data_IF_866744125731
#
_entry.id   IF_866744125731
#
_cell.length_a   1.000
_cell.length_b   1.000
_cell.length_c   1.000
_cell.angle_alpha   90.00
_cell.angle_beta   90.00
_cell.angle_gamma   90.00
#
_symmetry.space_group_name_H-M   'P 1'
#
loop_
_entity.id
_entity.type
_entity.pdbx_description
1 polymer ?
#
# COMPACT_ATOMS: atom_id res chain seq x y z
N UNK A 1 -37.15 -3.66 19.07
CA UNK A 1 -36.10 -4.53 18.26
C UNK A 1 -36.01 -3.31 16.98
N UNK A 2 -34.79 -2.40 16.88
CA UNK A 2 -34.78 -1.69 15.44
C UNK A 2 -34.37 -2.18 14.77
N UNK A 3 -34.78 -2.52 13.62
CA UNK A 3 -34.37 -3.29 12.09
C UNK A 3 -33.57 -2.51 11.45
N UNK A 4 -32.24 -2.36 11.43
CA UNK A 4 -31.50 -1.54 10.96
C UNK A 4 -31.56 -1.99 9.07
N UNK A 5 -31.93 -0.84 8.52
CA UNK A 5 -32.45 -1.22 7.06
C UNK A 5 -30.83 -1.76 6.38
N UNK A 6 -31.20 -2.42 5.31
CA UNK A 6 -30.02 -3.63 4.81
C UNK A 6 -29.07 -2.74 3.74
N UNK A 7 -29.71 -1.33 3.28
CA UNK A 7 -28.93 -0.45 2.61
C UNK A 7 -27.90 0.53 4.08
N UNK A 8 -27.88 -0.02 5.47
CA UNK A 8 -27.33 0.92 6.37
C UNK A 8 -26.51 -0.16 6.33
N UNK A 9 -26.46 -1.81 6.36
CA UNK A 9 -25.68 -2.52 6.47
C UNK A 9 -24.25 -2.85 5.45
N UNK A 10 -25.10 -2.38 4.25
CA UNK A 10 -24.18 -2.72 3.06
C UNK A 10 -22.92 -1.46 2.57
N UNK A 11 -23.40 0.00 3.20
CA UNK A 11 -22.76 1.07 3.37
C UNK A 11 -21.44 0.67 4.28
N UNK A 12 -22.00 0.24 5.45
CA UNK A 12 -20.88 0.49 6.71
C UNK A 12 -19.93 -0.49 6.20
N UNK A 13 -20.03 -1.71 5.22
CA UNK A 13 -18.98 -2.66 4.92
C UNK A 13 -18.36 -1.67 3.82
N UNK A 14 -19.06 -1.03 3.25
CA UNK A 14 -18.26 -0.27 1.93
C UNK A 14 -17.56 0.41 2.53
N UNK A 15 -17.47 1.19 4.16
CA UNK A 15 -16.90 2.06 4.27
C UNK A 15 -15.56 1.82 4.88
N UNK A 16 -15.82 0.50 5.64
CA UNK A 16 -14.53 -0.23 5.95
C UNK A 16 -13.40 -0.40 5.01
N UNK A 17 -13.92 -0.96 4.13
CA UNK A 17 -13.39 -1.25 2.40
C UNK A 17 -12.55 0.03 2.30
N UNK A 18 -13.33 1.06 2.36
CA UNK A 18 -12.66 2.04 1.39
C UNK A 18 -11.86 2.82 2.73
N UNK A 19 -11.44 2.28 4.30
CA UNK A 19 -10.67 2.77 5.13
C UNK A 19 -9.46 2.16 4.84
N UNK A 20 -9.71 0.66 4.69
CA UNK A 20 -8.44 -0.64 4.36
C UNK A 20 -7.83 0.13 3.20
N UNK A 21 -8.59 0.10 1.74
CA UNK A 21 -7.92 0.85 0.54
C UNK A 21 -7.66 1.88 0.93
N UNK A 22 -7.47 3.16 1.51
CA UNK A 22 -6.69 4.29 2.10
C UNK A 22 -5.26 3.72 2.77
N UNK A 23 -5.93 3.25 3.39
CA UNK A 23 -4.77 2.16 4.14
C UNK A 23 -3.13 1.62 3.18
N UNK A 24 -4.11 0.59 2.57
CA UNK A 24 -2.74 0.29 1.36
C UNK A 24 -2.31 1.62 0.75
N UNK A 25 -2.95 2.35 -0.10
CA UNK A 25 -2.82 3.45 -0.68
C UNK A 25 -2.09 4.31 0.00
N UNK A 26 -1.68 4.81 1.29
CA UNK A 26 -0.88 5.11 2.23
C UNK A 26 0.31 4.54 2.51
N UNK A 27 0.21 3.26 2.08
CA UNK A 27 1.81 2.50 2.75
C UNK A 27 2.18 2.52 1.24
N UNK A 28 1.94 2.51 0.26
CA UNK A 28 2.29 2.44 -1.08
C UNK A 28 3.35 3.00 -1.60
N UNK A 29 2.40 5.01 -1.55
CA UNK A 29 2.35 5.84 -1.07
C UNK A 29 3.76 6.49 -0.40
N UNK A 30 4.24 5.78 0.73
CA UNK A 30 5.15 5.82 1.17
C UNK A 30 6.51 5.23 1.19
N UNK A 31 6.02 3.66 0.74
CA UNK A 31 6.91 2.90 0.09
C UNK A 31 7.53 3.61 -0.78
N UNK A 32 6.66 4.37 -2.07
CA UNK A 32 7.18 4.76 -3.12
C UNK A 32 8.64 5.59 -2.98
N UNK A 33 8.02 6.57 -2.02
CA UNK A 33 8.72 7.44 -1.52
C UNK A 33 10.30 7.64 -0.63
N UNK A 34 10.35 6.20 -0.34
CA UNK A 34 11.48 5.85 0.70
C UNK A 34 12.72 4.81 -0.80
N UNK A 35 11.65 4.53 -1.26
CA UNK A 35 12.50 4.11 -2.10
C UNK A 35 13.34 4.59 -3.62
N UNK A 36 12.83 6.01 -3.65
CA UNK A 36 13.43 6.87 -3.72
C UNK A 36 15.04 7.66 -3.11
N UNK A 37 14.24 7.58 -2.03
CA UNK A 37 15.36 8.56 -1.45
C UNK A 37 16.85 7.30 -1.03
N UNK A 38 16.22 5.97 -1.17
CA UNK A 38 17.06 4.98 -1.42
C UNK A 38 17.95 4.60 -2.39
N UNK A 39 17.46 4.99 -4.02
CA UNK A 39 17.83 4.91 -5.20
C UNK A 39 19.20 6.20 -5.02
N UNK A 40 18.66 7.54 -4.04
CA UNK A 40 19.60 8.68 -4.65
C UNK A 40 20.77 8.27 -3.44
N UNK A 41 20.48 7.29 -2.54
CA UNK A 41 21.49 7.07 -1.31
C UNK A 41 23.02 6.20 -1.86
N UNK A 42 22.22 5.45 -2.70
CA UNK A 42 23.21 4.35 -2.99
C UNK A 42 24.33 4.73 -4.09
N UNK A 43 25.24 4.67 -4.26
CA UNK A 43 26.46 4.52 -4.79
C UNK A 43 26.58 3.58 -6.00
N UNK A 44 25.53 2.43 -6.29
CA UNK A 44 25.42 0.88 -6.83
C UNK A 44 24.14 1.79 -7.77
N UNK A 45 24.94 1.69 -9.29
CA UNK A 45 24.01 1.62 -10.19
C UNK A 45 22.78 0.76 -10.64
N UNK A 46 23.19 -0.16 -10.11
CA UNK A 46 22.08 -1.15 -10.11
C UNK A 46 20.80 -1.47 -9.63
N UNK A 47 21.48 -1.20 -8.12
CA UNK A 47 20.67 -1.00 -6.74
C UNK A 47 19.90 0.00 -6.90
N UNK A 48 20.51 0.91 -7.62
CA UNK A 48 19.64 2.84 -7.86
C UNK A 48 18.41 1.85 -9.03
N UNK A 49 18.58 1.64 -9.59
CA UNK A 49 17.74 1.11 -10.89
C UNK A 49 16.53 0.19 -10.29
N UNK A 50 17.54 -0.41 -9.47
CA UNK A 50 16.04 -1.49 -9.06
C UNK A 50 15.03 -0.97 -8.07
N UNK A 51 15.88 -0.19 -7.03
CA UNK A 51 14.64 1.36 -6.05
C UNK A 51 13.53 1.96 -7.09
N UNK A 52 14.68 2.66 -8.04
CA UNK A 52 13.05 3.57 -9.16
C UNK A 52 12.54 2.45 -9.64
N UNK A 53 12.94 1.23 -9.92
CA UNK A 53 11.73 0.48 -10.82
C UNK A 53 10.46 0.08 -9.54
N UNK A 54 11.31 0.04 -8.07
CA UNK A 54 10.10 -0.45 -7.62
C UNK A 54 9.22 0.73 -6.89
N UNK A 55 9.84 2.19 -6.73
CA UNK A 55 9.53 3.11 -6.42
C UNK A 55 8.05 3.18 -7.45
N UNK A 56 8.22 2.87 -8.92
CA UNK A 56 7.22 2.90 -9.96
C UNK A 56 6.30 2.35 -9.74
N UNK A 57 6.07 0.76 -9.06
CA UNK A 57 5.84 -0.32 -9.02
C UNK A 57 4.90 0.53 -7.85
N UNK A 58 5.14 0.67 -6.47
CA UNK A 58 4.10 1.28 -5.83
C UNK A 58 3.68 2.30 -6.03
N UNK A 59 4.21 3.32 -6.87
CA UNK A 59 3.42 4.54 -7.51
C UNK A 59 2.04 4.29 -7.86
N UNK A 60 2.13 3.20 -8.83
CA UNK A 60 1.14 2.45 -9.57
C UNK A 60 0.46 1.83 -8.84
N UNK A 61 0.78 1.14 -7.20
CA UNK A 61 -0.56 0.71 -6.52
C UNK A 61 -1.17 1.26 -6.14
N UNK A 62 -0.91 2.68 -5.21
CA UNK A 62 -1.03 4.28 -4.68
C UNK A 62 -2.54 4.21 -5.68
N UNK A 63 -1.67 4.56 -7.12
CA UNK A 63 -3.24 5.21 -8.09
C UNK A 63 -4.25 3.97 -7.79
N UNK A 64 -4.32 2.91 -8.00
CA UNK A 64 -4.82 2.58 -8.04
C UNK A 64 -5.90 1.95 -7.12
N UNK A 65 -5.44 1.62 -5.92
CA UNK A 65 -6.41 1.84 -4.65
C UNK A 65 -6.75 3.36 -4.23
N UNK A 66 -6.01 3.99 -4.90
CA UNK A 66 -7.14 5.55 -4.64
C UNK A 66 -7.87 5.64 -5.64
N UNK A 67 -8.69 5.12 -6.87
CA UNK A 67 -8.81 4.91 -8.27
C UNK A 67 -10.02 3.91 -7.78
N UNK A 68 -10.05 2.93 -6.96
CA UNK A 68 -10.95 2.21 -6.75
C UNK A 68 -11.84 2.43 -5.55
N UNK A 69 -10.88 2.81 -4.51
CA UNK A 69 -11.71 3.65 -3.14
C UNK A 69 -12.11 4.97 -3.30
N UNK A 70 -11.93 5.95 -4.54
CA UNK A 70 -12.68 6.85 -5.00
C UNK A 70 -14.21 6.33 -6.02
N UNK A 71 -14.09 5.27 -6.57
CA UNK A 71 -14.83 4.60 -7.58
C UNK A 71 -15.84 3.97 -6.36
N UNK A 72 -15.77 3.40 -5.10
CA UNK A 72 -16.69 2.96 -4.23
C UNK A 72 -17.07 4.10 -3.23
N UNK A 73 -16.64 4.88 -3.23
CA UNK A 73 -17.22 6.37 -2.86
C UNK A 73 -18.00 6.87 -3.12
N UNK A 74 -17.85 7.37 -4.76
CA UNK A 74 -19.06 7.50 -5.35
C UNK A 74 -20.33 6.60 -5.35
N UNK A 75 -19.57 5.46 -5.62
CA UNK A 75 -21.10 4.55 -6.56
C UNK A 75 -21.92 4.28 -4.75
N UNK A 76 -21.47 4.70 -3.58
CA UNK A 76 -21.78 4.23 -2.15
C UNK A 76 -22.41 5.69 -1.64
N UNK A 77 -22.52 6.52 -2.00
CA UNK A 77 -21.98 8.02 -1.27
C UNK A 77 -21.52 8.27 -0.28
N UNK A 78 -19.99 7.61 0.01
CA UNK A 78 -19.40 7.78 1.24
C UNK A 78 -18.65 8.94 1.53
N UNK A 79 -19.33 9.92 2.13
CA UNK A 79 -18.81 11.36 2.63
C UNK A 79 -17.66 11.36 3.91
N UNK A 80 -17.12 11.04 3.69
CA UNK A 80 -15.95 10.72 5.09
C UNK A 80 -14.27 11.18 4.56
N UNK A 81 -14.10 12.29 5.24
CA UNK A 81 -13.12 13.37 4.80
C UNK A 81 -11.94 12.80 5.72
N UNK A 82 -11.66 12.01 6.50
CA UNK A 82 -10.89 11.38 7.18
C UNK A 82 -10.48 10.22 5.65
N UNK A 83 -10.83 9.92 4.90
CA UNK A 83 -10.91 8.67 3.61
C UNK A 83 -9.86 9.86 2.06
N UNK A 84 -9.82 11.19 2.68
CA UNK A 84 -8.91 12.28 1.68
C UNK A 84 -8.00 12.25 1.95
N UNK A 85 -7.09 11.85 3.25
CA UNK A 85 -5.81 12.03 3.86
C UNK A 85 -4.66 11.12 4.17
N UNK A 86 -3.74 10.99 3.02
CA UNK A 86 -2.93 10.08 2.74
C UNK A 86 -1.21 10.70 3.69
N UNK A 87 -1.07 12.01 3.81
CA UNK A 87 0.14 12.65 4.27
C UNK A 87 0.29 12.04 5.45
N UNK A 88 -0.85 12.58 6.36
CA UNK A 88 -0.18 12.17 7.90
C UNK A 88 -0.06 10.78 8.49
N UNK A 89 -0.43 9.73 7.45
CA UNK A 89 -0.05 8.09 7.37
C UNK A 89 0.91 8.02 7.29
N UNK A 90 2.33 8.88 6.67
CA UNK A 90 3.26 8.32 6.51
C UNK A 90 3.95 8.31 7.69
N UNK A 91 3.78 8.78 8.35
CA UNK A 91 4.50 9.39 10.79
C UNK A 91 3.78 7.78 11.08
N UNK A 92 2.73 7.21 10.88
CA UNK A 92 2.34 6.11 11.22
C UNK A 92 2.64 4.89 11.11
N UNK A 93 3.30 4.63 9.80
CA UNK A 93 3.99 3.33 9.05
C UNK A 93 5.17 3.26 9.65
N UNK A 94 5.76 3.81 10.18
CA UNK A 94 7.14 3.94 10.07
C UNK A 94 8.51 4.31 9.55
N UNK A 95 7.75 4.43 8.41
CA UNK A 95 8.98 4.99 6.81
C UNK A 95 9.03 6.24 7.39
N UNK A 96 8.65 7.20 8.61
CA UNK A 96 9.10 8.02 8.14
C UNK A 96 9.29 8.49 9.62
N UNK A 97 10.24 9.06 10.53
CA UNK A 97 9.73 9.59 11.69
C UNK A 97 9.82 11.31 11.63
N UNK A 98 9.70 11.87 12.60
CA UNK A 98 10.04 13.61 13.02
C UNK A 98 11.27 13.99 12.33
N UNK A 99 12.44 13.46 12.13
CA UNK A 99 13.48 13.97 11.59
C UNK A 99 13.75 13.57 10.21
N UNK A 100 12.69 12.88 9.73
CA UNK A 100 13.40 12.48 8.37
C UNK A 100 12.97 10.97 7.95
N UNK A 101 13.25 10.73 6.44
CA UNK A 101 13.22 9.27 6.36
C UNK A 101 14.04 8.39 7.33
N UNK A 102 13.50 6.63 7.56
CA UNK A 102 13.89 6.09 8.23
C UNK A 102 15.56 5.47 7.83
N UNK A 103 15.14 5.32 6.47
CA UNK A 103 16.64 5.22 5.30
C UNK A 103 17.54 5.88 5.82
N UNK A 104 17.58 7.26 5.90
CA UNK A 104 18.68 8.04 5.91
C UNK A 104 19.81 7.60 7.83
N UNK A 105 19.12 6.99 8.45
CA UNK A 105 19.40 6.75 9.22
C UNK A 105 19.79 5.22 10.17
N UNK A 106 20.06 4.82 8.89
CA UNK A 106 20.36 2.79 8.73
C UNK A 106 21.44 2.55 7.72
N UNK A 107 22.14 1.41 7.43
CA UNK A 107 22.52 1.22 6.93
C UNK A 107 21.65 0.28 5.80
N UNK A 108 22.27 0.53 4.16
CA UNK A 108 21.46 0.18 3.18
C UNK A 108 20.95 -1.28 3.32
N UNK A 109 21.65 -1.89 4.19
CA UNK A 109 21.68 -3.47 4.72
C UNK A 109 20.61 -3.48 5.15
N UNK A 110 20.53 -2.97 6.09
CA UNK A 110 19.34 -2.72 7.51
C UNK A 110 17.64 -2.14 7.15
N UNK A 111 18.39 -1.19 5.72
CA UNK A 111 17.08 -0.81 5.14
C UNK A 111 16.38 -1.83 4.26
N UNK A 112 17.14 -2.25 3.43
CA UNK A 112 16.74 -3.33 2.73
C UNK A 112 16.50 -4.53 3.12
N UNK A 113 16.25 -4.72 4.35
CA UNK A 113 16.19 -6.25 5.52
C UNK A 113 14.02 -5.77 5.82
N UNK A 114 14.48 -4.33 6.06
CA UNK A 114 13.52 -3.78 6.70
C UNK A 114 12.13 -3.71 5.63
N UNK A 115 12.88 -3.24 4.15
CA UNK A 115 11.76 -3.70 2.57
C UNK A 115 11.39 -4.91 2.64
N UNK A 116 12.06 -6.17 2.94
CA UNK A 116 11.62 -7.26 3.00
C UNK A 116 10.63 -7.61 3.65
N UNK A 117 10.94 -7.42 4.75
CA UNK A 117 9.77 -7.90 5.78
C UNK A 117 8.94 -7.29 5.85
N UNK A 118 8.55 -6.10 5.56
CA UNK A 118 7.27 -5.44 5.47
C UNK A 118 6.84 -5.77 4.16
N UNK A 119 7.00 -6.00 3.08
CA UNK A 119 6.69 -6.36 1.67
C UNK A 119 5.89 -8.14 1.84
N UNK A 120 6.57 -9.02 2.64
CA UNK A 120 6.25 -10.27 3.04
C UNK A 120 5.24 -10.16 3.99
N UNK A 121 4.57 -8.96 4.84
CA UNK A 121 3.69 -8.22 5.72
C UNK A 121 2.46 -8.32 4.32
N UNK A 122 2.63 -7.08 3.97
CA UNK A 122 1.95 -6.80 2.87
C UNK A 122 1.32 -7.13 1.78
N UNK A 123 2.31 -8.39 1.66
CA UNK A 123 1.33 -9.49 0.59
C UNK A 123 0.34 -10.22 1.33
N UNK A 124 1.14 -10.64 2.47
CA UNK A 124 0.40 -11.51 3.43
C UNK A 124 -1.73 -10.70 3.48
N UNK A 125 -1.33 -10.02 4.00
CA UNK A 125 -2.47 -8.18 4.08
C UNK A 125 -3.32 -8.63 3.12
N UNK A 126 -2.64 -7.83 1.82
CA UNK A 126 -3.25 -8.14 0.57
C UNK A 126 -4.18 -8.98 0.36
N UNK A 127 -3.42 -10.34 0.41
CA UNK A 127 -4.25 -11.66 -0.50
C UNK A 127 -5.19 -11.95 0.84
N UNK A 128 -5.62 -11.73 1.61
CA UNK A 128 -6.30 -11.71 3.00
C UNK A 128 -7.45 -10.45 1.80
N UNK A 129 -7.30 -9.35 2.07
CA UNK A 129 -7.89 -8.45 1.29
C UNK A 129 -9.04 -8.70 0.02
N UNK A 130 -8.41 -9.38 -0.89
CA UNK A 130 -8.40 -9.97 -2.33
C UNK A 130 -9.29 -11.39 -1.81
N UNK A 131 -8.92 -11.83 -1.03
CA UNK A 131 -10.00 -13.24 -1.02
C UNK A 131 -11.05 -12.58 -0.60
N UNK A 132 -11.49 -11.91 0.48
CA UNK A 132 -13.03 -10.67 0.80
C UNK A 132 -13.31 -10.43 -0.53
N UNK A 133 -12.57 -8.93 -1.36
CA UNK A 133 -12.84 -8.83 -2.33
C UNK A 133 -13.32 -9.05 -3.46
N UNK A 134 -13.16 -10.53 -3.51
CA UNK A 134 -12.94 -10.94 -4.57
C UNK A 134 -15.00 -11.55 -4.60
N UNK A 135 -14.86 -12.24 -3.31
CA UNK A 135 -16.80 -12.33 -2.69
C UNK A 135 -17.34 -10.94 -3.15
N UNK A 136 -17.07 -9.85 -2.89
CA UNK A 136 -18.18 -9.07 -2.38
C UNK A 136 -18.08 -8.39 -4.09
N UNK A 137 -17.29 -7.89 -4.31
CA UNK A 137 -16.88 -6.90 -5.17
C UNK A 137 -15.55 -7.54 -6.41
N UNK A 138 -16.25 -8.19 -7.46
CA UNK A 138 -15.41 -8.90 -8.10
C UNK A 138 -15.15 -8.01 -9.40
N UNK A 139 -15.78 -7.00 -9.66
CA UNK A 139 -15.61 -5.65 -10.43
C UNK A 139 -14.37 -5.11 -10.37
N UNK A 140 -13.67 -5.14 -9.30
CA UNK A 140 -12.39 -4.53 -8.36
C UNK A 140 -11.35 -5.60 -8.12
N UNK A 141 -11.65 -6.51 -8.17
CA UNK A 141 -10.94 -8.10 -7.83
C UNK A 141 -9.54 -7.98 -8.77
N UNK A 142 -9.62 -8.03 -9.94
CA UNK A 142 -8.68 -8.40 -11.24
C UNK A 142 -7.13 -7.19 -10.77
N UNK A 143 -7.90 -5.54 -10.56
CA UNK A 143 -7.11 -4.40 -10.47
C UNK A 143 -6.39 -5.09 -8.91
N UNK A 144 -6.88 -5.69 -8.36
CA UNK A 144 -6.03 -5.95 -6.79
C UNK A 144 -4.89 -7.31 -7.04
N UNK A 145 -5.64 -8.54 -7.66
CA UNK A 145 -4.46 -9.25 -8.30
C UNK A 145 -3.23 -9.10 -8.71
N UNK A 146 -3.60 -8.12 -9.97
CA UNK A 146 -1.94 -7.83 -10.42
C UNK A 146 -1.19 -6.83 -9.49
N UNK A 147 -1.83 -6.47 -8.48
CA UNK A 147 -1.44 -5.50 -7.52
C UNK A 147 -0.40 -6.73 -6.71
N UNK A 148 -1.02 -7.73 -6.34
CA UNK A 148 -0.57 -9.34 -5.62
C UNK A 148 0.59 -9.69 -5.99
N UNK A 149 0.63 -9.92 -7.46
CA UNK A 149 1.33 -10.60 -8.31
C UNK A 149 2.73 -9.41 -8.21
N UNK A 150 2.14 -8.33 -8.50
CA UNK A 150 3.87 -7.66 -7.87
C UNK A 150 3.97 -7.70 -6.71
N UNK A 151 3.17 -7.64 -5.82
CA UNK A 151 4.35 -7.73 -4.02
C UNK A 151 4.71 -9.10 -4.50
N UNK A 152 4.60 -10.27 -4.53
CA UNK A 152 5.16 -11.23 -4.63
C UNK A 152 6.25 -11.39 -5.55
N UNK A 153 6.81 -10.65 -6.50
CA UNK A 153 7.63 -10.59 -6.94
C UNK A 153 9.05 -9.53 -5.72
N UNK A 154 8.54 -8.32 -5.54
CA UNK A 154 8.85 -7.28 -4.84
C UNK A 154 9.72 -8.17 -3.22
N UNK A 155 9.23 -8.82 -2.31
CA UNK A 155 9.43 -10.04 -1.63
C UNK A 155 10.44 -10.64 -1.98
N UNK A 156 9.98 -11.20 -2.75
CA UNK A 156 11.35 -12.25 -3.47
C UNK A 156 13.03 -11.22 -3.72
N UNK A 157 12.67 -10.43 -4.51
CA UNK A 157 13.69 -9.53 -5.40
C UNK A 157 14.04 -8.79 -3.78
N UNK A 158 13.24 -8.25 -2.43
CA UNK A 158 13.99 -7.60 -1.54
C UNK A 158 15.09 -8.81 -1.05
N UNK A 159 14.56 -9.93 -0.67
CA UNK A 159 15.61 -11.36 -0.07
C UNK A 159 16.27 -11.36 -0.51
N UNK A 160 16.65 -11.32 -1.66
CA UNK A 160 18.11 -11.12 -2.97
C UNK A 160 19.46 -10.45 -2.83
N UNK A 161 19.05 -9.12 -2.14
CA UNK A 161 19.98 -8.32 -1.71
C UNK A 161 20.38 -8.58 -0.52
N UNK A 162 20.16 -9.26 0.46
CA UNK A 162 21.16 -9.84 1.77
C UNK A 162 21.44 -10.94 1.63
N UNK A 163 21.87 -11.77 0.45
CA UNK A 163 22.76 -12.81 0.07
C UNK A 163 24.03 -12.08 -0.35
#
# INVERSE_FOLDING_TARGET
MFLIPKKKIKNFNTEKICFVLNEFSSAEFSSAVEMLFAAKKTNDVKLSISFIKHCLDEYKHYSIFTKIKNKLRKKYKINRKDLNFVSNQLFYKGYLDKNGFLYEKKKLSDFSLFIGVNEEIAEKKLLKFYKYIQKKFPDISNEIKDILEDEQNHAHYSMLFYM
#
